data_IF_609542679791
#
_entry.id   IF_609542679791
#
_cell.length_a   1.000
_cell.length_b   1.000
_cell.length_c   1.000
_cell.angle_alpha   90.00
_cell.angle_beta   90.00
_cell.angle_gamma   90.00
#
_symmetry.space_group_name_H-M   'P 1'
#
loop_
_entity.id
_entity.type
_entity.pdbx_description
1 polymer ?
#
# COMPACT_ATOMS: atom_id res chain seq x y z
N UNK A 1 11.57 3.23 14.51
CA UNK A 1 10.39 2.46 14.19
C UNK A 1 10.14 1.62 14.05
N UNK A 2 9.23 0.89 14.56
CA UNK A 2 8.75 -0.68 14.48
C UNK A 2 9.28 -1.33 13.50
N UNK A 3 10.11 -2.36 13.00
CA UNK A 3 10.24 -3.40 12.09
C UNK A 3 9.10 -3.97 11.48
N UNK A 4 7.29 -4.09 12.46
CA UNK A 4 6.04 -4.46 12.07
C UNK A 4 5.27 -3.68 11.94
N UNK A 5 5.25 -2.21 11.61
CA UNK A 5 4.41 -1.35 11.43
C UNK A 5 4.02 -1.68 9.71
N UNK A 6 2.82 -2.25 9.27
CA UNK A 6 2.60 -1.90 7.76
C UNK A 6 2.13 -0.29 7.65
N UNK A 7 2.40 0.23 6.62
CA UNK A 7 1.94 1.08 5.76
C UNK A 7 1.53 0.77 4.46
N UNK A 8 -0.16 0.98 4.67
CA UNK A 8 -0.83 0.91 3.36
C UNK A 8 -1.16 2.09 2.34
N UNK A 9 -0.79 2.37 0.84
CA UNK A 9 -0.97 3.44 0.64
C UNK A 9 -1.68 2.98 -0.61
N UNK A 10 -2.89 3.90 -0.83
CA UNK A 10 -4.24 3.83 -1.71
C UNK A 10 -3.59 5.04 -3.33
N UNK A 11 -3.80 4.24 -3.93
CA UNK A 11 -3.52 5.10 -5.17
C UNK A 11 -2.04 4.74 -5.69
N UNK A 12 -1.99 4.31 -7.04
CA UNK A 12 -0.45 4.50 -7.78
C UNK A 12 0.26 5.60 -8.34
N UNK A 13 -0.52 6.71 -8.10
CA UNK A 13 -0.23 7.44 -9.28
C UNK A 13 0.89 9.01 -8.59
N UNK A 14 1.62 9.33 -9.28
CA UNK A 14 3.25 9.93 -8.43
C UNK A 14 3.18 10.00 -7.44
N UNK A 15 2.35 10.83 -6.06
CA UNK A 15 2.60 10.76 -5.05
C UNK A 15 2.74 9.54 -4.25
N UNK A 16 1.58 9.08 -4.54
CA UNK A 16 1.80 7.41 -3.68
C UNK A 16 3.03 6.85 -4.23
N UNK A 17 3.20 6.74 -5.38
CA UNK A 17 4.52 6.14 -5.72
C UNK A 17 5.99 7.10 -4.75
N UNK A 18 5.85 7.94 -4.89
CA UNK A 18 6.99 8.66 -4.23
C UNK A 18 6.91 8.55 -2.64
N UNK A 19 5.77 8.44 -1.84
CA UNK A 19 5.47 7.80 -0.37
C UNK A 19 5.75 6.46 -0.23
N UNK A 20 5.27 5.52 -1.25
CA UNK A 20 6.10 4.09 -1.19
C UNK A 20 7.42 3.98 -1.46
N UNK A 21 8.29 4.48 -2.20
CA UNK A 21 9.65 5.15 -2.55
C UNK A 21 10.81 5.51 -1.24
N UNK A 22 9.94 6.28 -0.89
CA UNK A 22 10.41 7.06 0.91
C UNK A 22 9.82 5.98 1.88
N UNK A 23 8.92 4.86 1.88
CA UNK A 23 8.65 4.11 2.66
C UNK A 23 9.65 2.76 2.91
N UNK A 24 9.76 2.80 1.85
CA UNK A 24 11.07 1.27 1.29
C UNK A 24 12.46 2.02 1.52
N UNK A 25 12.85 2.91 1.59
CA UNK A 25 14.13 3.63 1.62
C UNK A 25 14.57 3.10 3.36
N UNK A 26 13.31 3.64 3.71
CA UNK A 26 13.39 3.39 5.50
C UNK A 26 13.27 1.83 5.87
N UNK A 27 12.84 1.49 4.90
CA UNK A 27 13.28 -0.08 5.82
C UNK A 27 11.64 -0.46 6.32
N UNK A 28 10.93 0.10 5.75
CA UNK A 28 8.80 -0.22 6.39
C UNK A 28 8.32 -1.14 5.51
N UNK A 29 7.52 -1.84 6.15
CA UNK A 29 6.79 -2.32 5.54
C UNK A 29 5.37 -1.90 5.03
N UNK A 30 5.66 -1.88 3.59
CA UNK A 30 4.29 -1.24 2.24
C UNK A 30 3.57 -2.62 2.25
N UNK A 31 2.26 -1.97 1.69
CA UNK A 31 1.71 -2.38 0.93
C UNK A 31 0.49 -1.65 -0.23
N UNK A 32 0.54 -1.45 -1.37
CA UNK A 32 -0.41 -1.19 -2.44
C UNK A 32 -1.12 -1.47 -2.49
N UNK A 33 -2.67 -0.52 -2.87
CA UNK A 33 -3.79 -0.66 -3.12
C UNK A 33 -3.74 -0.17 -5.15
N UNK A 34 -4.56 -1.43 -5.57
CA UNK A 34 -4.16 -1.07 -6.95
C UNK A 34 -5.72 -2.17 -7.24
N UNK A 35 -6.65 -1.03 -8.34
CA UNK A 35 -7.60 -1.97 -9.23
C UNK A 35 -7.45 -2.87 -10.22
N UNK A 36 -5.79 -3.29 -10.64
CA UNK A 36 -5.56 -3.78 -10.88
C UNK A 36 -4.18 -5.06 -11.19
N UNK A 37 -3.91 -6.32 -11.23
CA UNK A 37 -2.68 -6.29 -10.81
C UNK A 37 -1.52 -6.29 -11.85
N UNK A 38 -2.27 -5.62 -12.74
CA UNK A 38 -0.94 -5.19 -14.00
C UNK A 38 0.11 -4.70 -14.31
N UNK A 39 0.23 -3.97 -12.75
CA UNK A 39 1.44 -2.51 -12.36
C UNK A 39 2.18 -3.62 -11.70
N UNK A 40 1.77 -4.45 -10.70
CA UNK A 40 2.19 -4.52 -9.42
C UNK A 40 3.46 -5.31 -9.62
N UNK A 41 4.31 -4.97 -10.15
CA UNK A 41 5.72 -6.18 -8.90
C UNK A 41 7.32 -4.97 -8.93
N UNK A 42 7.01 -4.18 -7.68
CA UNK A 42 8.01 -3.63 -6.70
C UNK A 42 8.55 -5.01 -5.67
N UNK A 43 9.63 -4.87 -5.98
CA UNK A 43 10.10 -5.59 -4.95
C UNK A 43 10.33 -5.07 -3.70
N UNK A 44 9.94 -5.63 -2.72
CA UNK A 44 9.32 -5.19 -1.32
C UNK A 44 7.81 -4.89 -1.07
N UNK A 45 7.19 -4.67 -2.16
CA UNK A 45 6.06 -4.26 -1.47
C UNK A 45 5.00 -5.25 -1.60
N UNK A 46 4.39 -5.26 -0.74
CA UNK A 46 2.76 -6.07 -0.87
C UNK A 46 2.17 -5.54 -1.47
N UNK A 47 1.38 -6.29 -2.74
CA UNK A 47 -0.08 -5.68 -3.41
C UNK A 47 -1.06 -6.28 -3.00
N UNK A 48 -2.10 -5.22 -2.67
CA UNK A 48 -3.55 -6.02 -2.36
C UNK A 48 -4.43 -5.05 -4.24
N UNK A 49 -5.13 -5.90 -4.52
CA UNK A 49 -6.19 -5.64 -5.66
C UNK A 49 -7.52 -5.59 -5.53
N UNK A 50 -7.80 -4.45 -5.19
CA UNK A 50 -9.08 -4.30 -4.76
C UNK A 50 -9.67 -2.45 -5.00
N UNK A 51 -10.74 -2.50 -4.77
CA UNK A 51 -11.05 -0.89 -5.05
C UNK A 51 -11.83 -0.52 -3.82
N UNK A 52 -10.91 0.44 -3.29
CA UNK A 52 -11.20 0.91 -2.17
C UNK A 52 -12.58 1.87 -2.29
N UNK A 53 -13.25 1.95 -3.17
CA UNK A 53 -14.62 3.09 -3.23
C UNK A 53 -15.55 1.79 -2.41
N UNK A 54 -15.58 0.42 -2.81
CA UNK A 54 -16.56 -0.46 -2.03
C UNK A 54 -15.92 -1.03 -1.00
N UNK A 55 -16.93 -0.78 0.17
CA UNK A 55 -16.56 -0.86 1.88
C UNK A 55 -15.44 -1.91 2.03
N UNK A 56 -16.05 -3.43 1.24
CA UNK A 56 -15.26 -4.43 1.58
C UNK A 56 -13.81 -4.54 1.23
N UNK A 57 -13.55 -4.33 0.01
CA UNK A 57 -12.27 -3.76 -0.50
C UNK A 57 -11.65 -3.28 0.31
N UNK A 58 -11.96 -2.16 1.22
CA UNK A 58 -11.31 -0.73 1.50
C UNK A 58 -10.79 -1.69 2.71
N UNK A 59 -11.84 -2.36 3.61
CA UNK A 59 -11.33 -3.36 5.19
C UNK A 59 -10.42 -4.22 4.73
N UNK A 60 -10.49 -4.63 3.63
CA UNK A 60 -9.54 -6.17 3.21
C UNK A 60 -8.10 -5.60 3.06
N UNK A 61 -8.07 -4.29 2.35
CA UNK A 61 -6.98 -3.68 1.63
C UNK A 61 -5.90 -3.10 3.24
N UNK A 62 -6.41 -2.59 4.18
CA UNK A 62 -6.47 -2.01 5.21
C UNK A 62 -6.33 -2.83 6.19
N UNK A 63 -6.67 -4.08 6.71
CA UNK A 63 -6.52 -4.76 7.00
C UNK A 63 -5.03 -5.07 7.49
N UNK A 64 -4.67 -4.93 8.96
CA UNK A 64 -3.47 -4.74 9.83
C UNK A 64 -2.36 -3.44 9.81
N UNK A 65 -3.30 -2.02 8.81
CA UNK A 65 -2.33 -1.61 8.26
C UNK A 65 -2.17 -0.72 9.90
N UNK A 66 -1.34 0.14 10.25
CA UNK A 66 -0.63 1.32 11.22
C UNK A 66 -1.07 2.32 10.76
N UNK A 67 -1.37 2.21 9.41
CA UNK A 67 -1.00 4.10 8.72
C UNK A 67 -1.66 3.67 7.56
N UNK A 68 -2.26 4.33 7.06
CA UNK A 68 -2.87 4.46 5.85
C UNK A 68 -2.70 5.75 4.84
N UNK A 69 -2.59 5.62 3.80
CA UNK A 69 -2.03 7.49 2.79
C UNK A 69 -3.03 6.90 2.28
N UNK A 70 -3.63 8.25 1.60
CA UNK A 70 -4.91 8.00 0.47
C UNK A 70 -4.56 9.72 -0.27
#
# INVERSE_FOLDING_TARGET
MNSHDLHVVIGQGPVGKAVVSSLLLQGARVRTVTRSSRSARHAGVEVHVGDVSRREDAISACAGATVVYQ
#
